data_IF_161184530824
#
_entry.id   IF_161184530824
#
_cell.length_a   1.000
_cell.length_b   1.000
_cell.length_c   1.000
_cell.angle_alpha   90.00
_cell.angle_beta   90.00
_cell.angle_gamma   90.00
#
_symmetry.space_group_name_H-M   'P 1'
#
loop_
_entity.id
_entity.type
_entity.pdbx_description
1 polymer ?
#
# COMPACT_ATOMS: atom_id res chain seq x y z
N UNK A 1 12.35 -10.48 22.50
CA UNK A 1 10.63 -10.14 22.30
C UNK A 1 9.81 -8.52 22.21
N UNK A 2 9.56 -8.46 20.70
CA UNK A 2 8.97 -7.27 20.53
C UNK A 2 7.98 -7.16 21.39
N UNK A 3 8.06 -5.81 21.82
CA UNK A 3 6.61 -5.62 23.07
C UNK A 3 5.31 -5.01 22.27
N UNK A 4 4.44 -4.87 23.07
CA UNK A 4 3.45 -4.86 22.65
C UNK A 4 2.98 -3.42 21.67
N UNK A 5 3.31 -2.55 22.32
CA UNK A 5 3.23 -1.13 22.08
C UNK A 5 4.55 -1.22 20.53
N UNK A 6 5.34 -1.51 20.58
CA UNK A 6 6.11 -1.86 19.07
C UNK A 6 5.38 -2.31 17.94
N UNK A 7 5.01 -3.32 18.23
CA UNK A 7 4.05 -3.88 17.32
C UNK A 7 2.98 -3.39 17.00
N UNK A 8 2.05 -2.25 17.69
CA UNK A 8 1.14 -1.77 17.59
C UNK A 8 1.54 -0.59 16.63
N UNK A 9 2.80 0.15 17.30
CA UNK A 9 3.30 1.27 15.84
C UNK A 9 3.72 0.78 14.98
N UNK A 10 4.02 -0.50 14.49
CA UNK A 10 4.56 -1.11 13.17
C UNK A 10 3.18 -1.43 12.11
N UNK A 11 2.28 -1.75 13.05
CA UNK A 11 1.14 -2.09 12.67
C UNK A 11 0.46 -1.46 11.64
N UNK A 12 0.61 0.19 12.54
CA UNK A 12 -0.32 1.31 12.33
C UNK A 12 0.56 2.20 11.37
N UNK A 13 2.15 2.13 11.39
CA UNK A 13 3.03 2.83 10.59
C UNK A 13 2.88 1.73 8.86
N UNK A 14 2.19 0.51 8.94
CA UNK A 14 2.38 -0.08 7.88
C UNK A 14 0.87 0.19 7.19
N UNK A 15 -0.25 0.65 7.91
CA UNK A 15 -1.34 0.72 7.88
C UNK A 15 -1.55 1.89 7.07
N UNK A 16 -0.47 3.09 7.84
CA UNK A 16 -0.93 4.78 7.35
C UNK A 16 -0.05 4.75 5.93
N UNK A 17 1.11 3.92 5.60
CA UNK A 17 1.79 3.84 4.02
C UNK A 17 0.93 3.43 3.60
N UNK A 18 0.24 2.53 3.62
CA UNK A 18 -0.77 1.98 2.98
C UNK A 18 -1.89 2.73 2.53
N UNK A 19 -2.70 3.47 3.40
CA UNK A 19 -4.10 4.11 3.18
C UNK A 19 -3.33 5.07 2.03
N UNK A 20 -2.32 6.08 2.64
CA UNK A 20 -1.21 7.25 1.59
C UNK A 20 -1.44 6.68 0.09
N UNK A 21 -1.08 6.06 0.24
CA UNK A 21 -0.65 5.24 -1.10
C UNK A 21 -1.85 5.00 -1.99
N UNK A 22 -2.69 4.60 -1.34
CA UNK A 22 -4.20 4.11 -2.02
C UNK A 22 -4.91 5.39 -2.41
N UNK A 23 -4.63 6.76 -1.60
CA UNK A 23 -5.52 8.08 -1.39
C UNK A 23 -4.26 8.52 -2.76
N UNK A 24 -3.37 8.48 -2.95
CA UNK A 24 -2.38 9.56 -3.93
C UNK A 24 -2.57 8.42 -5.51
N UNK A 25 -2.92 6.98 -5.26
CA UNK A 25 -3.52 6.27 -6.43
C UNK A 25 -4.70 6.61 -6.85
N UNK A 26 -5.41 6.85 -6.11
CA UNK A 26 -7.12 7.12 -6.17
C UNK A 26 -6.91 8.52 -7.05
N UNK A 27 -6.54 9.72 -6.58
CA UNK A 27 -6.45 10.72 -7.12
C UNK A 27 -5.66 11.32 -8.04
N UNK A 28 -4.91 10.26 -8.98
CA UNK A 28 -3.78 10.31 -9.88
C UNK A 28 -5.04 9.37 -10.78
N UNK A 29 -5.79 7.62 -10.94
CA UNK A 29 -6.50 7.43 -11.71
C UNK A 29 -7.50 7.62 -11.58
N UNK A 30 -8.66 8.34 -11.10
CA UNK A 30 -10.07 9.26 -11.18
C UNK A 30 -10.02 10.09 -12.36
N UNK A 31 -8.78 11.00 -12.38
CA UNK A 31 -9.05 12.25 -13.42
C UNK A 31 -8.67 11.37 -15.03
N UNK A 32 -8.02 10.15 -14.86
CA UNK A 32 -7.43 9.28 -16.07
C UNK A 32 -8.53 8.75 -16.77
N UNK A 33 -9.14 8.67 -15.74
CA UNK A 33 -10.64 7.34 -16.18
C UNK A 33 -11.60 8.33 -16.69
N UNK A 34 -11.68 9.28 -16.31
CA UNK A 34 -12.30 10.81 -17.09
C UNK A 34 -14.33 10.11 -15.95
N UNK A 35 -15.03 11.31 -15.87
CA UNK A 35 -16.17 11.30 -14.78
C UNK A 35 -17.39 10.32 -15.64
N UNK A 36 -17.28 9.59 -16.20
CA UNK A 36 -18.64 8.85 -16.54
C UNK A 36 -18.13 7.13 -16.06
N UNK A 37 -19.57 7.45 -15.16
CA UNK A 37 -19.33 5.96 -14.25
C UNK A 37 -19.84 4.83 -15.46
N UNK A 38 -19.36 4.27 -15.55
CA UNK A 38 -19.17 2.94 -16.61
C UNK A 38 -19.04 2.36 -16.30
N UNK A 39 -19.74 0.35 -15.89
CA UNK A 39 -19.54 -0.43 -14.99
C UNK A 39 -18.15 -1.14 -15.61
N UNK A 40 -17.58 -0.83 -17.14
CA UNK A 40 -16.52 -1.65 -16.96
C UNK A 40 -15.02 -0.80 -16.17
N UNK A 41 -14.82 0.29 -15.84
CA UNK A 41 -13.87 0.98 -15.47
C UNK A 41 -13.49 0.48 -14.12
N UNK A 42 -14.88 0.44 -13.05
CA UNK A 42 -14.72 -0.09 -11.63
C UNK A 42 -14.25 -0.91 -11.61
N UNK A 43 -13.98 -2.03 -12.51
CA UNK A 43 -13.71 -3.49 -12.25
C UNK A 43 -11.75 -2.89 -12.94
N UNK A 44 -11.64 -1.87 -13.57
CA UNK A 44 -10.06 -1.80 -13.98
C UNK A 44 -9.47 -0.78 -12.42
N UNK A 45 -10.74 -0.47 -12.24
CA UNK A 45 -9.62 0.18 -10.43
C UNK A 45 -9.68 -0.87 -10.23
N UNK A 46 -10.54 -1.86 -9.87
CA UNK A 46 -10.45 -2.65 -8.81
C UNK A 46 -8.92 -3.63 -9.18
N UNK A 47 -9.22 -3.92 -10.46
CA UNK A 47 -7.66 -4.97 -10.94
C UNK A 47 -6.49 -3.79 -10.18
N UNK A 48 -6.69 -2.47 -10.94
CA UNK A 48 -5.35 -1.41 -10.46
C UNK A 48 -5.04 -1.41 -9.11
N UNK A 49 -5.96 -1.33 -8.34
CA UNK A 49 -5.96 -1.41 -6.86
C UNK A 49 -5.41 -2.24 -6.23
N UNK A 50 -5.79 -3.81 -6.69
CA UNK A 50 -5.39 -4.85 -6.37
C UNK A 50 -3.79 -5.36 -6.74
N UNK A 51 -3.16 -4.66 -7.65
CA UNK A 51 -2.15 -4.77 -8.30
C UNK A 51 -1.42 -4.01 -7.48
N UNK A 52 -1.69 -2.76 -7.18
CA UNK A 52 -1.41 -1.66 -6.14
C UNK A 52 -1.06 -2.44 -4.95
N UNK A 53 -1.87 -3.14 -4.53
CA UNK A 53 -1.70 -3.89 -2.60
C UNK A 53 -0.77 -4.56 -3.18
N UNK A 54 -0.75 -5.58 -4.24
CA UNK A 54 0.20 -6.79 -4.03
C UNK A 54 1.61 -5.90 -4.17
N UNK A 55 1.88 -4.80 -5.30
CA UNK A 55 3.31 -4.64 -5.35
C UNK A 55 3.75 -3.79 -3.88
N UNK A 56 3.23 -2.88 -2.64
CA UNK A 56 3.20 -2.47 -2.10
C UNK A 56 3.61 -3.27 -0.95
N UNK A 57 2.70 -4.50 -0.85
CA UNK A 57 3.16 -5.86 -0.12
C UNK A 57 4.87 -6.40 -0.23
N UNK A 58 4.60 -6.14 -1.68
CA UNK A 58 6.30 -7.05 -2.22
C UNK A 58 7.11 -5.77 -1.24
N UNK A 59 7.02 -4.22 -1.79
CA UNK A 59 8.27 -3.24 -1.59
C UNK A 59 8.44 -3.10 0.05
N UNK A 60 7.40 -3.27 1.05
CA UNK A 60 7.04 -3.63 2.35
C UNK A 60 8.00 -4.37 2.12
N UNK A 61 7.83 -5.54 2.07
CA UNK A 61 8.26 -6.99 2.53
C UNK A 61 10.44 -6.76 2.26
N UNK A 62 10.50 -6.28 0.98
CA UNK A 62 11.71 -5.67 0.48
C UNK A 62 12.23 -5.00 1.60
N UNK A 63 11.68 -3.98 1.57
CA UNK A 63 11.95 -2.30 2.87
C UNK A 63 12.15 -2.66 4.12
N UNK A 64 11.44 -3.79 4.20
CA UNK A 64 11.85 -4.17 5.69
C UNK A 64 12.52 -5.53 5.91
N UNK A 65 12.57 -6.62 4.75
CA UNK A 65 14.45 -7.24 5.28
C UNK A 65 15.01 -6.48 4.96
N UNK A 66 15.49 -5.17 3.98
CA UNK A 66 16.53 -4.56 3.63
C UNK A 66 17.07 -3.84 5.70
N UNK A 67 15.62 -3.94 6.42
CA UNK A 67 16.35 -3.12 7.66
C UNK A 67 16.37 -3.76 8.32
N UNK A 68 15.91 -5.36 8.59
CA UNK A 68 16.34 -6.29 9.31
C UNK A 68 18.10 -6.86 8.82
N UNK A 69 18.66 -6.45 7.78
CA UNK A 69 19.60 -7.02 7.34
C UNK A 69 20.69 -5.90 8.19
N UNK A 70 20.34 -4.42 9.01
CA UNK A 70 21.06 -4.00 9.27
C UNK A 70 20.96 -4.11 11.08
N UNK A 71 19.96 -4.93 11.91
CA UNK A 71 19.74 -5.09 13.13
C UNK A 71 21.09 -6.26 13.12
N UNK A 72 21.43 -7.12 12.54
CA UNK A 72 22.20 -8.28 12.43
C UNK A 72 24.20 -7.75 12.20
N UNK A 73 24.23 -6.61 12.22
CA UNK A 73 25.64 -5.78 12.02
C UNK A 73 25.85 -4.85 13.14
#
# INVERSE_FOLDING_TARGET
MQTKKQSFVESLANETVGFLVTIISLHIIFPVLGIENHSGKNTLITIYLTVLSILRNYILRRYFNKKQSYDEK
#
